data_IF_732819422378
#
_entry.id   IF_732819422378
#
_cell.length_a   1.000
_cell.length_b   1.000
_cell.length_c   1.000
_cell.angle_alpha   90.00
_cell.angle_beta   90.00
_cell.angle_gamma   90.00
#
_symmetry.space_group_name_H-M   'P 1'
#
loop_
_entity.id
_entity.type
_entity.pdbx_description
1 polymer ?
#
# COMPACT_ATOMS: atom_id res chain seq x y z
N UNK A 1 54.28 4.77 -46.86
CA UNK A 1 54.03 6.46 -46.80
C UNK A 1 53.22 6.66 -45.87
N UNK A 2 53.55 7.24 -44.98
CA UNK A 2 53.01 8.17 -43.60
C UNK A 2 51.85 9.40 -44.10
N UNK A 3 50.64 9.26 -43.76
CA UNK A 3 50.17 10.68 -44.42
C UNK A 3 50.57 11.62 -43.56
N UNK A 4 50.22 13.41 -43.87
CA UNK A 4 50.98 14.03 -42.83
C UNK A 4 49.72 14.01 -42.30
N UNK A 5 49.97 14.05 -40.50
CA UNK A 5 48.63 15.33 -39.86
C UNK A 5 49.07 16.89 -40.00
N UNK A 6 48.09 17.28 -40.41
CA UNK A 6 46.46 16.88 -39.47
C UNK A 6 45.69 16.46 -40.19
N UNK A 7 44.99 15.38 -39.86
CA UNK A 7 43.69 14.87 -40.23
C UNK A 7 42.42 15.48 -39.57
N UNK A 8 41.54 15.75 -39.62
CA UNK A 8 40.47 15.83 -39.40
C UNK A 8 39.87 14.45 -38.64
N UNK A 9 40.19 13.99 -37.42
CA UNK A 9 39.85 13.28 -36.46
C UNK A 9 38.52 12.86 -35.83
N UNK A 10 37.25 12.41 -35.23
CA UNK A 10 36.75 12.38 -34.76
C UNK A 10 36.78 13.00 -33.46
N UNK A 11 38.11 12.89 -32.38
CA UNK A 11 38.25 14.01 -31.57
C UNK A 11 38.43 15.65 -32.17
N UNK A 12 38.65 15.78 -33.37
CA UNK A 12 39.33 17.18 -33.78
C UNK A 12 37.36 17.46 -34.14
N UNK A 13 36.75 16.85 -34.84
CA UNK A 13 36.16 16.79 -35.53
C UNK A 13 34.36 16.78 -34.79
N UNK A 14 34.88 16.49 -33.19
CA UNK A 14 33.39 16.22 -32.50
C UNK A 14 32.48 17.59 -32.41
N UNK A 15 32.49 18.88 -32.25
CA UNK A 15 31.94 19.76 -33.09
C UNK A 15 31.01 19.70 -33.95
N UNK A 16 31.22 19.31 -35.13
CA UNK A 16 30.49 19.11 -36.14
C UNK A 16 29.56 17.96 -36.33
N UNK A 17 29.75 16.88 -35.51
CA UNK A 17 28.94 15.88 -35.10
C UNK A 17 27.87 16.33 -34.47
N UNK A 18 26.74 16.13 -35.01
CA UNK A 18 25.37 16.02 -34.53
C UNK A 18 24.97 15.16 -33.68
N UNK A 19 25.29 15.46 -32.32
CA UNK A 19 24.40 15.18 -30.92
C UNK A 19 22.93 14.18 -31.40
N UNK A 20 22.29 12.83 -31.33
CA UNK A 20 21.25 12.40 -31.81
C UNK A 20 20.76 12.18 -30.71
N UNK A 21 19.60 13.11 -30.12
CA UNK A 21 19.36 12.82 -28.68
C UNK A 21 17.66 12.28 -29.10
N UNK A 22 17.58 11.12 -28.39
CA UNK A 22 16.17 10.08 -28.62
C UNK A 22 15.20 11.06 -27.58
N UNK A 23 13.84 10.58 -28.80
CA UNK A 23 12.74 12.07 -28.31
C UNK A 23 11.89 10.85 -27.71
N UNK A 24 12.50 9.57 -27.16
CA UNK A 24 11.94 8.99 -26.46
C UNK A 24 12.38 8.68 -24.64
N UNK A 25 11.15 9.65 -24.25
CA UNK A 25 11.77 9.34 -21.97
C UNK A 25 11.57 8.04 -21.65
N UNK A 26 12.31 7.52 -21.29
CA UNK A 26 12.76 6.58 -20.54
C UNK A 26 12.07 6.98 -18.73
N UNK A 27 10.70 6.78 -18.64
CA UNK A 27 10.11 6.81 -17.10
C UNK A 27 10.47 5.68 -16.59
N UNK A 28 11.37 6.17 -15.34
CA UNK A 28 11.34 5.06 -13.79
C UNK A 28 10.09 3.89 -13.74
N UNK A 29 10.00 2.76 -13.66
CA UNK A 29 9.07 1.96 -13.52
C UNK A 29 8.25 2.16 -11.88
N UNK A 30 7.00 2.73 -12.10
CA UNK A 30 6.09 2.31 -10.98
C UNK A 30 5.89 1.58 -10.17
N UNK A 31 5.72 1.68 -9.24
CA UNK A 31 5.16 0.58 -8.31
C UNK A 31 3.64 -0.28 -8.01
N UNK A 32 3.24 -1.06 -7.82
CA UNK A 32 1.68 -1.12 -7.86
C UNK A 32 1.15 -0.68 -6.67
N UNK A 33 0.01 0.23 -6.91
CA UNK A 33 -0.80 0.80 -5.50
C UNK A 33 -1.66 -0.19 -5.83
N UNK A 34 -1.84 -0.87 -4.37
CA UNK A 34 -2.71 -1.99 -4.10
C UNK A 34 -3.97 -1.21 -3.02
N UNK A 35 -3.35 -0.75 -2.08
CA UNK A 35 -4.34 -0.53 -0.46
C UNK A 35 -5.36 -0.04 -0.90
N UNK A 36 -5.51 1.29 -1.77
CA UNK A 36 -6.77 1.73 -1.86
C UNK A 36 -7.83 1.72 -2.40
N UNK A 37 -7.93 0.19 -3.13
CA UNK A 37 -8.76 -1.20 -3.91
C UNK A 37 -9.49 -1.77 -2.81
N UNK A 38 -8.73 -2.12 -1.82
CA UNK A 38 -8.36 -2.85 -0.58
C UNK A 38 -9.35 -3.04 0.18
N UNK A 39 -9.53 -1.60 0.98
CA UNK A 39 -9.68 -0.96 1.84
C UNK A 39 -11.26 -0.53 1.93
N UNK A 40 -12.42 -0.30 2.76
CA UNK A 40 -13.67 0.32 3.22
C UNK A 40 -13.74 2.08 2.49
N UNK A 41 -14.04 2.34 1.14
CA UNK A 41 -13.98 3.83 0.88
C UNK A 41 -15.54 4.41 1.59
N UNK A 42 -15.13 5.67 2.10
CA UNK A 42 -16.02 6.57 2.11
C UNK A 42 -15.82 8.29 1.33
N UNK A 43 -16.74 8.68 0.79
CA UNK A 43 -16.44 9.70 -0.25
C UNK A 43 -17.57 10.88 0.69
N UNK A 44 -16.46 11.89 0.89
CA UNK A 44 -17.00 12.83 1.58
C UNK A 44 -16.72 14.38 0.80
N UNK A 45 -16.67 14.13 -0.72
CA UNK A 45 -16.72 15.24 -1.17
C UNK A 45 -17.80 15.62 -1.37
N UNK A 46 -17.52 17.04 -1.36
CA UNK A 46 -18.25 18.47 -1.21
C UNK A 46 -18.91 18.15 0.31
N UNK A 47 -18.61 17.85 1.34
CA UNK A 47 -19.30 17.82 2.66
C UNK A 47 -18.12 19.20 3.11
N UNK A 48 -18.91 19.39 4.28
CA UNK A 48 -17.74 20.92 5.04
C UNK A 48 -18.52 19.47 6.23
N UNK A 49 -16.42 19.70 7.05
CA UNK A 49 -16.41 19.39 8.19
C UNK A 49 -14.88 18.65 8.19
N UNK A 50 -14.07 18.40 8.78
CA UNK A 50 -12.57 17.56 8.95
C UNK A 50 -13.32 16.62 9.53
N UNK A 51 -14.34 16.00 10.52
CA UNK A 51 -14.11 14.37 10.70
C UNK A 51 -15.57 13.64 10.46
N UNK A 52 -15.62 12.71 10.20
CA UNK A 52 -16.48 11.69 10.15
C UNK A 52 -16.40 10.73 11.52
N UNK A 53 -17.87 10.57 12.04
CA UNK A 53 -18.30 10.02 12.75
C UNK A 53 -18.65 9.34 12.28
N UNK A 54 -18.56 8.04 12.97
CA UNK A 54 -18.65 6.25 12.21
C UNK A 54 -19.04 5.90 13.75
N UNK A 55 -21.07 5.72 14.04
CA UNK A 55 -20.91 4.82 15.34
C UNK A 55 -20.60 3.34 15.08
N UNK A 56 -20.22 2.44 16.29
CA UNK A 56 -19.92 1.38 16.56
C UNK A 56 -20.57 0.87 18.09
N UNK A 57 -21.72 0.48 17.50
CA UNK A 57 -22.69 -0.21 18.80
C UNK A 57 -21.83 -1.05 19.53
N UNK A 58 -22.63 -1.40 20.44
CA UNK A 58 -21.71 -2.65 21.28
C UNK A 58 -22.75 -3.93 21.38
N UNK A 59 -22.11 -5.33 21.29
CA UNK A 59 -23.14 -6.18 21.00
C UNK A 59 -23.25 -6.53 22.48
N UNK A 60 -24.24 -6.94 22.74
CA UNK A 60 -25.44 -7.41 23.55
C UNK A 60 -25.13 -8.83 23.78
N UNK A 61 -24.77 -9.54 24.88
CA UNK A 61 -25.10 -11.28 24.91
C UNK A 61 -26.47 -11.12 25.77
N UNK A 62 -27.14 -12.61 25.49
CA UNK A 62 -28.24 -12.99 25.54
C UNK A 62 -27.74 -13.96 27.64
N UNK A 63 -29.11 -13.52 28.45
CA UNK A 63 -28.40 -13.87 29.50
C UNK A 63 -30.24 -14.97 29.98
N UNK A 64 -29.75 -16.24 30.74
CA UNK A 64 -30.90 -16.53 31.05
C UNK A 64 -31.47 -15.87 32.26
N UNK A 65 -33.09 -16.18 31.56
CA UNK A 65 -34.27 -15.24 32.28
C UNK A 65 -34.88 -16.58 33.27
N UNK A 66 -34.18 -16.30 34.61
CA UNK A 66 -34.83 -17.44 35.64
C UNK A 66 -36.47 -17.07 35.58
N UNK A 67 -37.67 -17.94 35.89
CA UNK A 67 -38.78 -18.13 36.30
C UNK A 67 -39.75 -17.02 37.04
N UNK A 68 -40.29 -16.27 37.28
CA UNK A 68 -40.74 -15.23 37.99
C UNK A 68 -39.32 -13.63 37.91
N UNK A 69 -38.75 -13.69 37.45
CA UNK A 69 -37.67 -12.77 37.80
C UNK A 69 -37.61 -11.66 36.65
N UNK A 70 -37.66 -10.42 36.99
CA UNK A 70 -37.91 -8.96 35.87
C UNK A 70 -36.28 -9.53 34.57
N UNK A 71 -36.44 -9.51 33.66
CA UNK A 71 -35.34 -9.18 32.87
C UNK A 71 -34.13 -8.29 32.93
N UNK A 72 -33.54 -9.16 32.75
CA UNK A 72 -31.78 -7.92 32.83
C UNK A 72 -31.90 -7.06 31.60
N UNK A 73 -31.71 -6.27 31.77
CA UNK A 73 -31.44 -4.96 30.57
C UNK A 73 -29.90 -4.85 30.50
N UNK A 74 -29.80 -5.12 29.06
CA UNK A 74 -28.24 -5.01 28.70
C UNK A 74 -28.05 -3.27 28.90
N UNK A 75 -27.06 -3.19 29.33
CA UNK A 75 -26.20 -1.72 29.33
C UNK A 75 -25.70 -1.70 27.87
N UNK A 76 -26.18 -0.01 27.20
CA UNK A 76 -25.82 -0.05 26.15
C UNK A 76 -24.70 1.21 26.49
N UNK A 77 -23.65 0.85 25.80
CA UNK A 77 -22.56 1.61 25.64
C UNK A 77 -21.69 2.12 24.59
N UNK A 78 -23.00 2.86 23.37
CA UNK A 78 -22.25 3.51 21.95
C UNK A 78 -20.89 4.03 22.23
N UNK A 79 -20.03 3.92 21.18
CA UNK A 79 -19.01 4.26 20.94
C UNK A 79 -18.74 4.62 19.33
N UNK A 80 -17.81 5.54 19.16
CA UNK A 80 -17.57 5.79 17.91
C UNK A 80 -16.03 6.31 17.02
N UNK A 81 -16.19 5.50 16.10
CA UNK A 81 -14.59 5.92 15.11
C UNK A 81 -14.62 7.19 14.62
N UNK A 82 -13.87 8.10 15.16
CA UNK A 82 -13.74 9.41 14.54
C UNK A 82 -12.92 9.17 13.64
N UNK A 83 -12.75 9.57 11.88
CA UNK A 83 -12.09 9.50 11.35
C UNK A 83 -11.98 10.79 10.65
N UNK A 84 -10.41 11.63 10.87
CA UNK A 84 -10.09 12.83 10.70
C UNK A 84 -9.51 12.99 9.33
N UNK A 85 -10.00 13.76 8.66
CA UNK A 85 -10.01 14.34 7.28
C UNK A 85 -8.69 15.70 7.40
N UNK A 86 -7.24 14.86 7.53
CA UNK A 86 -6.24 15.81 7.72
C UNK A 86 -5.19 15.69 7.44
N UNK A 87 -5.10 14.50 6.49
CA UNK A 87 -4.05 14.65 5.35
C UNK A 87 -3.79 15.19 3.88
N UNK A 88 -3.09 16.43 3.99
CA UNK A 88 -3.30 17.35 2.63
C UNK A 88 -2.09 17.57 2.10
N UNK A 89 -1.67 16.21 0.68
CA UNK A 89 -0.51 16.35 -0.07
C UNK A 89 -0.39 16.67 -0.98
N UNK A 90 0.57 17.93 -1.01
CA UNK A 90 0.88 18.16 -2.86
C UNK A 90 1.88 17.81 -3.54
N UNK A 91 2.24 17.82 -4.71
CA UNK A 91 3.54 18.02 -5.75
C UNK A 91 3.70 19.43 -6.37
N UNK A 92 4.28 19.78 -6.22
CA UNK A 92 4.87 20.89 -7.22
C UNK A 92 5.86 21.48 -7.38
N UNK A 93 5.63 21.82 -8.87
CA UNK A 93 7.26 21.88 -10.05
C UNK A 93 6.86 23.20 -10.47
N UNK A 94 7.94 23.63 -10.53
CA UNK A 94 8.14 24.68 -11.71
C UNK A 94 9.26 24.22 -12.99
N UNK A 95 8.50 24.81 -14.14
CA UNK A 95 8.55 24.90 -15.56
C UNK A 95 9.28 25.68 -16.04
N UNK A 96 10.08 26.40 -16.28
CA UNK A 96 10.63 27.22 -17.09
C UNK A 96 10.41 27.35 -18.70
N UNK A 97 10.49 28.53 -19.55
CA UNK A 97 9.50 29.06 -20.57
C UNK A 97 10.65 28.47 -21.38
N UNK A 98 12.49 28.59 -21.23
CA UNK A 98 13.50 27.72 -21.58
C UNK A 98 13.39 26.52 -22.06
N UNK A 99 13.15 25.83 -20.54
CA UNK A 99 13.20 24.71 -20.80
C UNK A 99 12.21 23.74 -21.42
N UNK A 100 10.81 24.78 -21.49
CA UNK A 100 9.82 23.84 -23.02
C UNK A 100 9.61 24.37 -23.96
N UNK A 101 10.71 25.16 -24.10
CA UNK A 101 10.21 25.80 -25.83
C UNK A 101 12.03 24.79 -26.42
N UNK A 102 12.75 24.58 -25.10
CA UNK A 102 14.54 23.79 -25.87
C UNK A 102 13.87 22.16 -26.01
N UNK A 103 13.09 21.52 -24.52
CA UNK A 103 12.82 20.52 -24.64
C UNK A 103 12.34 19.74 -25.85
N UNK A 104 13.07 18.20 -26.34
CA UNK A 104 12.19 17.54 -27.55
C UNK A 104 10.89 16.87 -27.14
N UNK A 105 10.69 16.66 -25.94
CA UNK A 105 9.65 16.24 -25.86
C UNK A 105 8.66 17.36 -24.76
N UNK A 106 7.28 17.07 -24.46
CA UNK A 106 6.32 17.75 -23.50
C UNK A 106 6.76 17.02 -22.08
N UNK A 107 7.59 18.16 -21.55
CA UNK A 107 8.17 17.54 -19.97
C UNK A 107 6.55 17.87 -19.58
N UNK A 108 5.82 19.05 -19.39
CA UNK A 108 4.69 18.82 -18.61
C UNK A 108 3.84 17.35 -18.66
N UNK A 109 3.63 16.64 -19.42
CA UNK A 109 3.06 15.59 -19.38
C UNK A 109 3.80 14.44 -18.63
N UNK A 110 4.96 14.05 -18.67
CA UNK A 110 5.80 13.77 -17.81
C UNK A 110 5.52 13.73 -16.51
N UNK A 111 5.44 14.71 -16.00
CA UNK A 111 5.57 15.56 -14.41
C UNK A 111 4.14 15.43 -13.71
N UNK A 112 2.60 15.36 -14.92
CA UNK A 112 1.31 15.28 -14.78
C UNK A 112 1.25 14.06 -14.46
N UNK A 113 1.81 12.61 -15.07
CA UNK A 113 1.64 11.45 -14.68
C UNK A 113 3.04 11.27 -13.28
N UNK A 114 3.64 11.66 -13.10
CA UNK A 114 4.54 11.75 -12.01
C UNK A 114 3.74 12.04 -10.83
N UNK A 115 3.62 12.87 -10.77
CA UNK A 115 2.09 13.68 -9.29
C UNK A 115 1.29 12.89 -9.18
N UNK A 116 0.21 12.44 -10.27
CA UNK A 116 -0.48 10.99 -10.26
C UNK A 116 0.01 10.01 -9.26
N UNK A 117 1.10 9.26 -9.49
CA UNK A 117 1.39 8.11 -8.87
C UNK A 117 1.85 8.81 -7.92
N UNK A 118 2.74 9.87 -7.64
CA UNK A 118 3.08 10.04 -6.26
C UNK A 118 2.39 10.46 -5.41
N UNK A 119 1.60 10.80 -5.32
CA UNK A 119 0.36 11.28 -4.36
C UNK A 119 -0.47 9.45 -4.40
N UNK A 120 -0.82 8.91 -4.96
CA UNK A 120 -1.07 7.51 -5.13
C UNK A 120 -0.37 6.72 -4.32
N UNK A 121 0.94 6.90 -4.39
CA UNK A 121 1.72 5.91 -3.21
C UNK A 121 2.08 6.39 -2.39
N UNK A 122 1.26 8.47 -2.16
CA UNK A 122 0.92 8.40 -0.41
C UNK A 122 0.29 7.66 0.10
N UNK A 123 -1.15 8.12 -0.45
CA UNK A 123 -2.73 7.61 -0.13
C UNK A 123 -1.73 6.00 0.46
N UNK A 124 -1.18 4.92 -0.43
CA UNK A 124 -1.12 3.69 0.15
C UNK A 124 -0.14 3.02 0.63
N UNK A 125 0.63 4.07 0.90
CA UNK A 125 1.80 4.33 1.97
C UNK A 125 1.24 4.79 3.64
N UNK A 126 0.11 5.43 3.46
CA UNK A 126 -1.00 6.06 4.93
C UNK A 126 -1.54 5.02 4.95
N UNK A 127 -2.20 4.08 4.21
CA UNK A 127 -2.95 2.68 4.39
C UNK A 127 -2.24 2.04 5.18
N UNK A 128 -1.18 1.25 4.62
CA UNK A 128 -0.15 0.46 5.37
C UNK A 128 0.21 0.79 6.22
N UNK A 129 0.38 1.88 6.40
CA UNK A 129 1.26 2.23 7.79
C UNK A 129 0.23 2.13 9.01
N UNK A 130 -1.24 2.30 8.92
CA UNK A 130 -2.14 1.60 9.84
C UNK A 130 -2.30 0.07 10.30
N UNK A 131 -1.57 -0.55 9.38
CA UNK A 131 -1.35 -1.89 10.00
C UNK A 131 -0.62 -2.38 11.23
N UNK A 132 0.27 -1.15 11.57
CA UNK A 132 0.43 -0.75 12.91
C UNK A 132 0.04 -1.35 14.21
N UNK A 133 -1.75 -0.65 13.81
CA UNK A 133 -2.17 -0.70 15.00
C UNK A 133 -3.58 -1.78 15.27
N UNK A 134 -3.19 -2.71 14.07
CA UNK A 134 -4.11 -4.03 14.30
C UNK A 134 -3.78 -4.94 15.59
N UNK A 135 -4.31 -5.38 15.55
CA UNK A 135 -4.94 -6.44 16.77
C UNK A 135 -4.31 -5.57 18.32
N UNK A 136 -4.72 -4.04 18.75
CA UNK A 136 -4.76 -3.71 19.64
C UNK A 136 -3.11 -3.07 19.39
N UNK A 137 -2.69 -3.11 18.72
CA UNK A 137 -1.27 -1.93 18.24
C UNK A 137 -0.82 -0.59 18.89
N UNK A 138 -0.20 -0.04 19.06
CA UNK A 138 0.03 1.38 19.91
C UNK A 138 -0.16 2.52 18.34
N UNK A 139 -0.60 2.06 16.75
CA UNK A 139 -0.87 3.04 15.83
C UNK A 139 0.97 3.59 15.44
N UNK A 140 1.71 3.54 16.23
CA UNK A 140 2.89 3.76 15.50
C UNK A 140 3.82 2.63 14.23
N UNK A 141 4.78 3.02 13.84
CA UNK A 141 5.74 1.99 12.85
C UNK A 141 6.32 0.89 13.75
N UNK A 142 5.87 0.89 14.64
CA UNK A 142 7.01 0.12 15.78
C UNK A 142 5.98 -1.57 15.82
N UNK A 143 4.68 -1.31 15.15
CA UNK A 143 4.34 -2.71 14.68
C UNK A 143 4.62 -3.61 16.08
N UNK A 144 3.99 -3.17 17.43
CA UNK A 144 4.11 -4.29 18.47
C UNK A 144 3.34 -5.20 18.83
N UNK A 145 2.00 -5.65 17.84
CA UNK A 145 1.69 -6.69 17.50
C UNK A 145 1.42 -7.70 16.65
N UNK A 146 2.48 -7.23 15.71
CA UNK A 146 2.69 -7.63 14.48
C UNK A 146 3.31 -9.32 15.29
N UNK A 147 3.07 -10.29 14.50
CA UNK A 147 3.69 -11.45 14.55
C UNK A 147 4.40 -12.41 13.84
N UNK A 148 5.52 -12.98 13.91
CA UNK A 148 6.53 -13.69 13.05
C UNK A 148 5.82 -14.35 11.66
N UNK A 149 6.11 -14.28 10.57
CA UNK A 149 5.65 -14.93 9.86
C UNK A 149 5.62 -16.60 9.88
N UNK A 150 6.39 -16.70 10.08
CA UNK A 150 7.04 -17.86 10.35
C UNK A 150 6.01 -19.06 10.63
N UNK A 151 5.58 -18.66 12.32
CA UNK A 151 3.97 -19.33 13.11
C UNK A 151 3.09 -18.64 13.11
N UNK A 152 3.06 -17.37 12.87
CA UNK A 152 1.72 -16.68 12.81
C UNK A 152 1.39 -16.21 14.37
N UNK A 153 2.25 -16.43 15.31
CA UNK A 153 1.69 -16.42 16.86
C UNK A 153 2.79 -16.03 17.73
N UNK A 154 4.20 -16.08 17.30
CA UNK A 154 5.08 -15.60 18.35
C UNK A 154 4.89 -13.85 18.16
N UNK A 155 5.06 -13.28 19.19
CA UNK A 155 5.30 -11.47 19.35
C UNK A 155 6.25 -10.86 18.49
N UNK A 156 6.15 -10.21 17.44
CA UNK A 156 7.58 -9.69 16.93
C UNK A 156 7.42 -8.58 17.84
N UNK A 157 8.96 -8.11 17.65
CA UNK A 157 9.37 -7.13 18.53
C UNK A 157 10.74 -6.09 17.44
N UNK A 158 10.05 -5.14 17.16
CA UNK A 158 10.72 -4.37 16.20
C UNK A 158 12.33 -3.90 17.20
N UNK A 159 13.82 -4.03 16.20
CA UNK A 159 14.32 -3.87 16.73
C UNK A 159 15.31 -5.16 17.97
N UNK A 160 14.40 -5.85 18.11
CA UNK A 160 14.83 -7.06 19.31
C UNK A 160 14.86 -8.53 18.74
N UNK A 161 13.69 -8.67 18.06
CA UNK A 161 13.02 -9.84 17.24
C UNK A 161 13.38 -9.73 15.60
N UNK A 162 14.08 -10.89 14.70
CA UNK A 162 14.33 -10.73 13.16
C UNK A 162 12.78 -11.16 12.81
N UNK A 163 12.38 -10.21 11.51
CA UNK A 163 11.44 -11.62 11.34
C UNK A 163 11.47 -12.86 10.34
N UNK A 164 10.64 -13.54 10.66
CA UNK A 164 11.11 -15.27 9.61
C UNK A 164 10.37 -15.46 8.52
N UNK A 165 10.72 -16.56 7.77
CA UNK A 165 10.49 -16.72 6.52
C UNK A 165 8.35 -17.38 6.42
N UNK A 166 8.33 -16.59 5.63
CA UNK A 166 6.46 -16.88 5.83
C UNK A 166 6.31 -18.61 5.52
N UNK A 167 5.76 -19.30 6.09
CA UNK A 167 5.39 -20.49 6.23
C UNK A 167 3.88 -20.85 5.98
N UNK A 168 3.15 -21.72 5.76
CA UNK A 168 2.38 -22.59 5.28
C UNK A 168 1.34 -22.73 6.53
N UNK A 169 2.22 -23.00 7.74
CA UNK A 169 1.67 -23.12 9.11
C UNK A 169 1.27 -21.55 9.88
N UNK A 170 2.57 -21.03 9.54
CA UNK A 170 1.87 -19.40 9.66
C UNK A 170 0.86 -18.51 9.01
N UNK A 171 0.60 -19.21 8.02
CA UNK A 171 -0.79 -18.52 7.19
C UNK A 171 -1.42 -19.06 7.90
N UNK A 172 -1.94 -20.40 7.76
CA UNK A 172 -3.24 -21.16 8.41
C UNK A 172 -3.34 -20.06 10.04
N UNK A 173 -2.37 -20.18 10.57
CA UNK A 173 -2.40 -19.58 11.92
C UNK A 173 -3.11 -18.08 11.89
N UNK A 174 -2.65 -17.24 11.41
CA UNK A 174 -2.68 -16.15 11.33
C UNK A 174 -4.49 -15.95 10.72
N UNK A 175 -4.98 -17.18 9.68
CA UNK A 175 -6.18 -17.00 9.42
C UNK A 175 -7.11 -17.46 10.55
N UNK A 176 -7.05 -18.68 11.13
CA UNK A 176 -7.30 -18.72 12.95
C UNK A 176 -7.84 -17.67 13.43
N UNK A 177 -6.59 -16.49 13.73
CA UNK A 177 -6.79 -15.34 14.67
C UNK A 177 -7.96 -14.60 13.84
N UNK A 178 -8.24 -14.62 13.03
CA UNK A 178 -9.18 -13.90 12.17
C UNK A 178 -10.63 -14.68 12.17
N UNK A 179 -10.49 -15.75 12.44
CA UNK A 179 -12.01 -16.64 12.72
C UNK A 179 -11.96 -16.55 13.81
N UNK A 180 -11.21 -16.82 14.94
CA UNK A 180 -11.38 -16.34 16.31
C UNK A 180 -12.11 -15.16 16.75
N UNK A 181 -11.80 -14.25 15.63
CA UNK A 181 -12.25 -12.53 16.03
C UNK A 181 -13.59 -12.56 15.34
N UNK A 182 -14.39 -13.64 14.59
CA UNK A 182 -15.34 -13.71 14.29
C UNK A 182 -15.16 -12.95 12.75
N UNK A 183 -14.26 -12.60 12.25
CA UNK A 183 -14.21 -12.08 10.75
C UNK A 183 -14.72 -12.82 9.77
N UNK A 184 -15.54 -12.27 9.03
CA UNK A 184 -16.31 -12.60 7.69
C UNK A 184 -15.15 -13.05 6.62
N UNK A 185 -15.34 -14.93 6.19
CA UNK A 185 -14.48 -14.72 5.38
C UNK A 185 -14.08 -14.36 4.19
N UNK A 186 -15.18 -13.77 3.56
CA UNK A 186 -15.59 -12.88 2.50
C UNK A 186 -14.91 -11.46 2.33
N UNK A 187 -13.88 -11.12 1.56
CA UNK A 187 -13.41 -9.54 1.32
C UNK A 187 -12.15 -9.85 1.79
N UNK A 188 -11.54 -10.85 2.71
CA UNK A 188 -9.81 -10.86 2.98
C UNK A 188 -8.86 -10.74 1.87
N UNK A 189 -8.27 -10.10 2.27
CA UNK A 189 -6.82 -10.02 1.60
C UNK A 189 -5.39 -10.01 1.96
N UNK A 190 -4.54 -10.44 1.43
CA UNK A 190 -3.21 -11.03 2.02
C UNK A 190 -2.22 -9.65 1.13
N UNK A 191 -1.57 -8.49 1.64
CA UNK A 191 -0.31 -7.97 0.83
C UNK A 191 0.84 -8.16 1.66
N UNK A 192 1.82 -8.83 0.60
CA UNK A 192 2.94 -8.83 0.45
C UNK A 192 4.09 -7.89 0.35
N UNK A 193 4.97 -7.97 0.52
CA UNK A 193 6.61 -7.68 0.03
C UNK A 193 6.78 -8.30 -1.09
N UNK A 194 7.93 -8.17 -1.53
CA UNK A 194 8.49 -9.14 -3.23
C UNK A 194 8.80 -10.09 -2.23
N UNK A 195 9.66 -10.08 -1.30
CA UNK A 195 10.55 -11.46 -0.64
C UNK A 195 9.50 -12.17 -0.01
N UNK A 196 8.50 -11.42 0.37
CA UNK A 196 7.08 -12.82 0.68
C UNK A 196 6.64 -13.39 -0.25
N UNK A 197 6.27 -12.87 -1.60
CA UNK A 197 5.89 -13.34 -2.62
C UNK A 197 6.96 -14.60 -2.64
N UNK A 198 8.59 -14.10 -3.34
CA UNK A 198 9.64 -14.83 -3.52
C UNK A 198 9.45 -16.26 -2.46
N UNK A 199 8.90 -15.98 -1.14
CA UNK A 199 9.39 -17.23 -0.23
C UNK A 199 7.72 -17.99 -0.44
N UNK A 200 6.43 -17.66 -0.62
CA UNK A 200 5.59 -18.20 -0.93
C UNK A 200 5.99 -19.04 -2.10
N UNK A 201 6.61 -18.84 -3.41
CA UNK A 201 6.96 -19.72 -4.39
C UNK A 201 7.27 -20.79 -4.07
N UNK A 202 7.77 -20.92 -3.16
CA UNK A 202 8.69 -21.76 -2.72
C UNK A 202 7.76 -22.65 -1.75
N UNK A 203 7.04 -22.86 -1.37
CA UNK A 203 6.39 -23.49 -0.48
C UNK A 203 5.05 -24.42 -1.63
N UNK A 204 5.60 -25.73 -1.46
CA UNK A 204 5.49 -26.59 -2.34
C UNK A 204 3.68 -26.60 -2.46
N UNK A 205 3.30 -26.81 -1.34
CA UNK A 205 1.74 -26.69 -1.54
C UNK A 205 0.78 -25.59 -2.75
N UNK A 206 1.42 -24.33 -2.92
CA UNK A 206 1.17 -23.28 -3.37
C UNK A 206 2.04 -23.56 -4.66
N UNK A 207 2.73 -24.48 -5.28
CA UNK A 207 3.36 -24.29 -6.26
C UNK A 207 3.33 -25.94 -7.08
N UNK A 208 3.26 -26.84 -5.90
CA UNK A 208 3.16 -28.12 -6.69
C UNK A 208 1.82 -28.31 -7.19
N UNK A 209 2.14 -29.23 -8.78
CA UNK A 209 0.72 -29.51 -9.45
C UNK A 209 -0.18 -30.61 -8.98
N UNK A 210 0.17 -31.71 -7.86
CA UNK A 210 -0.17 -32.47 -7.19
C UNK A 210 -1.42 -32.02 -5.79
N UNK A 211 -0.96 -30.70 -5.65
CA UNK A 211 -1.74 -29.96 -4.39
C UNK A 211 -2.78 -29.02 -5.42
N UNK A 212 -2.54 -28.11 -6.31
CA UNK A 212 -3.07 -27.34 -7.16
C UNK A 212 -4.07 -28.21 -8.04
N UNK A 213 -3.52 -29.36 -8.45
CA UNK A 213 -5.18 -29.77 -9.42
C UNK A 213 -4.47 -29.55 -10.66
N UNK A 214 -4.87 -30.15 -11.80
CA UNK A 214 -4.97 -29.74 -13.23
C UNK A 214 -5.94 -28.72 -13.53
N UNK A 215 -5.58 -27.66 -13.42
CA UNK A 215 -6.33 -26.33 -13.65
C UNK A 215 -5.98 -25.76 -14.94
N UNK A 216 -5.48 -26.20 -15.64
CA UNK A 216 -5.14 -25.40 -17.37
C UNK A 216 -4.35 -23.90 -16.69
N UNK A 217 -4.73 -22.93 -16.65
CA UNK A 217 -3.72 -22.01 -17.12
C UNK A 217 -3.71 -21.59 -15.42
N UNK A 218 -3.86 -21.90 -14.34
CA UNK A 218 -3.65 -21.55 -12.94
C UNK A 218 -1.93 -21.81 -12.54
N UNK A 219 -1.30 -22.87 -12.66
CA UNK A 219 -0.54 -23.11 -12.34
C UNK A 219 0.32 -21.59 -11.76
N UNK A 220 1.05 -21.70 -10.54
CA UNK A 220 1.56 -20.75 -10.67
C UNK A 220 3.22 -20.92 -10.88
N UNK A 221 3.97 -22.03 -11.12
CA UNK A 221 4.94 -22.21 -11.98
C UNK A 221 4.84 -21.65 -13.09
N UNK A 222 3.77 -21.71 -14.48
CA UNK A 222 3.98 -21.23 -15.38
C UNK A 222 3.78 -20.01 -15.67
N UNK A 223 2.93 -19.44 -14.58
CA UNK A 223 2.76 -18.24 -14.71
C UNK A 223 2.91 -16.85 -13.57
N UNK A 224 3.76 -17.37 -12.66
CA UNK A 224 3.93 -16.74 -11.54
C UNK A 224 3.39 -16.11 -10.91
N UNK A 225 2.14 -16.02 -11.08
CA UNK A 225 1.49 -15.85 -10.53
C UNK A 225 0.55 -16.45 -8.77
N UNK A 226 0.49 -15.64 -8.02
CA UNK A 226 0.03 -16.23 -6.45
C UNK A 226 -1.52 -15.89 -6.65
N UNK A 227 -2.15 -16.81 -6.78
CA UNK A 227 -3.57 -16.34 -7.56
C UNK A 227 -4.22 -15.91 -6.14
N UNK A 228 -5.31 -16.93 -5.83
CA UNK A 228 -5.46 -16.97 -4.38
C UNK A 228 -5.42 -18.30 -3.20
N UNK A 229 -4.65 -17.66 -2.13
CA UNK A 229 -4.38 -18.67 -1.09
C UNK A 229 -5.62 -18.46 -0.19
N UNK A 230 -6.60 -20.12 0.08
CA UNK A 230 -7.04 -20.24 1.34
C UNK A 230 -8.23 -18.83 1.15
N UNK A 231 -8.61 -19.15 0.11
CA UNK A 231 -9.96 -17.73 -0.50
C UNK A 231 -9.55 -16.19 0.14
N UNK A 232 -8.33 -16.11 0.00
CA UNK A 232 -7.82 -15.05 -0.05
C UNK A 232 -7.18 -14.41 -1.28
N UNK A 233 -7.12 -12.96 -1.90
CA UNK A 233 -6.58 -12.80 -2.71
C UNK A 233 -5.27 -12.41 -2.31
N UNK A 234 -4.01 -12.82 -3.16
CA UNK A 234 -2.50 -12.07 -2.41
C UNK A 234 -2.42 -10.82 -3.38
N UNK A 235 -1.85 -10.15 -3.10
CA UNK A 235 -1.21 -8.75 -3.50
C UNK A 235 0.28 -8.30 -3.40
N UNK A 236 1.24 -8.27 -3.88
CA UNK A 236 2.30 -7.56 -3.87
C UNK A 236 2.61 -6.16 -4.36
N UNK A 237 3.15 -5.34 -2.87
CA UNK A 237 3.27 -4.51 -2.90
C UNK A 237 4.64 -3.73 -2.47
N UNK A 238 5.42 -2.91 -3.32
CA UNK A 238 6.94 -2.91 -2.61
C UNK A 238 7.10 -1.73 -1.91
N UNK A 239 5.81 -0.98 -1.52
CA UNK A 239 5.50 -0.09 -0.18
C UNK A 239 5.45 -0.70 1.16
N UNK A 240 5.85 -1.93 1.04
CA UNK A 240 5.24 -2.70 2.32
C UNK A 240 5.87 -1.93 3.27
N UNK A 241 5.45 -1.49 4.86
CA UNK A 241 6.04 -0.91 5.99
C UNK A 241 6.99 -2.14 6.36
N UNK A 242 8.25 -0.81 6.64
CA UNK A 242 9.74 -1.34 7.15
C UNK A 242 9.90 -1.05 8.70
N UNK A 243 9.97 -1.91 9.60
CA UNK A 243 9.52 -1.00 10.94
C UNK A 243 11.38 -0.67 11.03
N UNK A 244 11.51 -0.42 12.47
CA UNK A 244 13.01 0.31 12.56
C UNK A 244 14.05 -0.76 12.63
N UNK A 245 13.89 -2.31 12.23
CA UNK A 245 14.84 -2.62 11.75
C UNK A 245 14.75 -2.69 9.68
N UNK A 246 16.02 -2.30 9.16
CA UNK A 246 16.33 -2.18 7.69
C UNK A 246 15.88 -3.21 7.08
N UNK A 247 16.04 -4.31 7.64
CA UNK A 247 16.29 -5.78 6.98
C UNK A 247 14.53 -6.69 6.70
N UNK A 248 13.58 -6.52 7.67
CA UNK A 248 12.39 -7.03 8.19
C UNK A 248 11.41 -6.19 7.15
N UNK A 249 10.67 -6.69 6.80
CA UNK A 249 9.52 -6.35 5.91
C UNK A 249 8.16 -6.52 6.53
N UNK A 250 7.31 -5.60 6.52
CA UNK A 250 5.75 -6.20 7.30
C UNK A 250 4.40 -6.69 6.29
N UNK A 251 4.26 -7.51 6.54
CA UNK A 251 3.22 -7.90 5.49
C UNK A 251 1.54 -7.90 6.33
N UNK A 252 0.79 -7.54 5.95
CA UNK A 252 -0.66 -7.72 6.36
C UNK A 252 -1.80 -8.34 5.25
N UNK A 253 -2.73 -9.15 6.70
CA UNK A 253 -3.77 -10.12 5.82
C UNK A 253 -4.76 -9.87 6.89
N UNK A 254 -5.68 -8.84 6.12
CA UNK A 254 -6.95 -8.11 6.45
C UNK A 254 -7.91 -8.43 5.72
N UNK A 255 -9.65 -8.09 6.81
CA UNK A 255 -10.53 -7.95 5.88
C UNK A 255 -11.17 -6.39 5.50
N UNK A 256 -11.70 -6.03 4.76
CA UNK A 256 -12.22 -4.84 3.97
C UNK A 256 -12.23 -3.86 4.67
N UNK A 257 -13.08 -3.91 6.33
CA UNK A 257 -13.79 -3.48 7.23
C UNK A 257 -12.52 -2.67 7.73
N UNK A 258 -11.04 -3.74 7.85
CA UNK A 258 -10.25 -3.57 8.84
C UNK A 258 -9.87 -1.74 8.83
N UNK A 259 -10.18 -1.32 7.69
CA UNK A 259 -9.08 0.04 7.67
C UNK A 259 -10.67 0.82 6.61
N UNK A 260 -10.34 2.11 6.74
CA UNK A 260 -11.19 3.26 5.86
C UNK A 260 -10.45 4.42 5.30
N UNK A 261 -10.55 4.58 4.08
CA UNK A 261 -10.07 6.01 3.43
C UNK A 261 -11.25 6.67 3.02
N UNK A 262 -11.29 7.79 3.52
CA UNK A 262 -12.09 8.98 3.65
C UNK A 262 -11.57 9.61 2.55
N UNK A 263 -12.13 9.99 1.47
CA UNK A 263 -11.71 11.09 0.28
C UNK A 263 -12.67 12.54 0.51
N UNK A 264 -12.00 13.68 0.80
CA UNK A 264 -12.69 14.88 0.85
C UNK A 264 -12.11 15.63 -0.58
N UNK A 265 -10.64 15.47 -0.94
CA UNK A 265 -10.76 15.93 -1.96
C UNK A 265 -9.64 15.09 -2.77
N UNK A 266 -10.35 15.01 -4.20
CA UNK A 266 -9.69 13.77 -4.78
C UNK A 266 -8.43 14.59 -6.08
N UNK A 267 -7.53 13.77 -6.39
CA UNK A 267 -6.41 14.63 -7.08
C UNK A 267 -6.79 15.76 -8.10
N UNK A 268 -6.46 16.91 -7.92
CA UNK A 268 -6.66 18.20 -8.32
C UNK A 268 -5.52 18.52 -8.71
N UNK A 269 -5.31 19.00 -10.11
CA UNK A 269 -4.26 19.56 -10.72
C UNK A 269 -4.63 20.92 -10.92
N UNK A 270 -3.40 22.19 -10.88
CA UNK A 270 -3.84 23.48 -11.36
C UNK A 270 -2.30 23.85 -11.57
N UNK A 271 -2.25 24.83 -12.91
CA UNK A 271 -1.36 25.21 -13.16
C UNK A 271 -1.44 27.12 -13.16
N UNK A 272 -0.16 27.30 -12.71
CA UNK A 272 -0.26 29.14 -12.87
C UNK A 272 1.19 29.60 -12.97
N UNK A 273 0.79 30.56 -14.31
CA UNK A 273 2.45 30.98 -14.69
C UNK A 273 2.70 32.68 -13.97
N UNK A 274 4.15 32.14 -13.80
CA UNK A 274 4.40 32.85 -12.28
C UNK A 274 5.74 33.79 -13.32
N UNK A 275 5.41 34.86 -13.49
CA UNK A 275 6.00 36.14 -14.55
C UNK A 275 7.30 36.40 -13.53
N UNK A 276 7.76 36.34 -12.14
CA UNK A 276 8.78 36.66 -11.72
C UNK A 276 9.73 35.86 -11.61
N UNK A 277 9.49 34.58 -12.28
CA UNK A 277 10.35 33.73 -12.71
C UNK A 277 10.46 33.08 -13.94
N UNK A 278 9.63 33.42 -14.78
CA UNK A 278 9.62 33.11 -16.41
C UNK A 278 9.01 31.55 -16.39
N UNK A 279 8.29 31.09 -14.90
CA UNK A 279 8.47 29.64 -15.42
C UNK A 279 6.33 29.20 -15.11
N UNK A 280 6.42 28.05 -15.76
CA UNK A 280 4.60 27.46 -15.06
C UNK A 280 5.16 26.53 -13.67
N UNK A 281 4.47 27.07 -13.01
CA UNK A 281 3.94 26.42 -11.68
C UNK A 281 2.74 25.01 -11.94
N UNK A 282 2.81 24.16 -11.92
CA UNK A 282 2.73 23.05 -11.60
C UNK A 282 2.43 22.52 -10.41
N UNK A 283 0.89 22.16 -9.71
CA UNK A 283 0.67 21.90 -8.82
C UNK A 283 -0.16 21.39 -8.46
N UNK A 284 -0.02 19.77 -8.02
CA UNK A 284 -1.16 18.82 -7.93
C UNK A 284 -1.50 18.49 -6.47
N UNK A 285 -2.95 18.44 -5.68
CA UNK A 285 -2.92 18.53 -4.33
C UNK A 285 -4.39 17.20 -3.86
N UNK A 286 -4.08 16.46 -2.86
CA UNK A 286 -5.02 15.81 -2.78
C UNK A 286 -5.29 15.71 -1.02
N UNK A 287 -6.40 15.94 -0.77
CA UNK A 287 -7.02 15.58 0.86
C UNK A 287 -8.13 14.35 1.38
N UNK A 288 -7.62 13.84 2.32
CA UNK A 288 -8.14 12.88 2.61
C UNK A 288 -7.67 11.89 4.12
N UNK A 289 -8.61 11.35 4.52
CA UNK A 289 -8.65 10.80 5.92
C UNK A 289 -8.37 9.39 5.46
N UNK A 290 -7.22 8.50 6.60
CA UNK A 290 -7.20 7.36 6.84
C UNK A 290 -7.68 7.03 8.17
N UNK A 291 -8.03 5.82 8.35
CA UNK A 291 -8.19 4.90 9.99
C UNK A 291 -7.96 4.06 9.86
N UNK A 292 -8.08 3.19 10.99
CA UNK A 292 -8.49 1.62 11.54
C UNK A 292 -9.86 2.02 11.75
N UNK A 293 -10.73 1.12 11.30
CA UNK A 293 -12.00 0.97 11.78
C UNK A 293 -12.24 -0.16 12.38
N UNK A 294 -11.48 -1.43 12.41
CA UNK A 294 -11.14 -3.05 13.18
C UNK A 294 -10.11 -2.95 13.55
N UNK A 295 -9.62 -3.09 14.57
CA UNK A 295 -8.12 -3.81 14.89
C UNK A 295 -8.48 -5.34 14.80
N UNK A 296 -9.54 -6.12 15.11
CA UNK A 296 -9.33 -7.68 15.01
C UNK A 296 -9.12 -7.74 14.04
N UNK A 297 -9.93 -6.90 12.85
CA UNK A 297 -9.94 -7.74 11.20
C UNK A 297 -8.82 -7.78 10.58
N UNK A 298 -7.70 -7.52 11.17
CA UNK A 298 -6.36 -7.75 10.74
C UNK A 298 -5.25 -8.29 11.24
N UNK A 299 -4.65 -8.80 10.64
CA UNK A 299 -3.14 -9.02 11.32
C UNK A 299 -1.48 -8.67 10.49
N UNK A 300 -0.48 -7.98 11.00
CA UNK A 300 0.21 -7.78 10.89
C UNK A 300 1.48 -8.93 10.99
N UNK A 301 2.12 -9.01 10.00
CA UNK A 301 3.16 -10.39 10.07
C UNK A 301 4.95 -9.55 9.59
N UNK A 302 5.53 -10.17 10.37
CA UNK A 302 6.91 -9.20 10.50
C UNK A 302 7.33 -10.49 9.21
N UNK A 303 8.52 -10.00 8.01
CA UNK A 303 9.52 -11.38 7.54
C UNK A 303 10.50 -10.68 7.00
N UNK A 304 11.48 -11.47 7.31
CA UNK A 304 12.77 -11.34 7.21
C UNK A 304 12.98 -10.93 5.44
N UNK A 305 13.32 -9.62 5.35
CA UNK A 305 13.62 -8.66 4.14
C UNK A 305 15.17 -9.14 3.38
#
# INVERSE_FOLDING_TARGET
>A
MAYPTPQVTKATGAVFIPEIWSDEVIAAYKQNLVMANLVSKMSFKGKKGDTLHIPKPTRGTASLKAASTAVTLIADTETEVLVVVNQHFEYSRFIEDIVEVQALSSMRRFYTADAGYSLGKQVDTSIINLGSGLQGGSGTTAYNKAVLAGDGATPYVAGSTAGTALTDAGIRKMIQTLDDADVPMDGRSIVLPPVGRNVMMGIARFTEQSFVGDVGSGNTIHNGRIGDVYGMMVYVSTNAATPSTATDRIGLMFHKEAFVFAEQLGVRSQTQYKQDFLATLYTADTLYGVKELRDEAGVAFAMLG
#
